data_IF_865558738941
#
_entry.id   IF_865558738941
#
_cell.length_a   1.000
_cell.length_b   1.000
_cell.length_c   1.000
_cell.angle_alpha   90.00
_cell.angle_beta   90.00
_cell.angle_gamma   90.00
#
_symmetry.space_group_name_H-M   'P 1'
#
loop_
_entity.id
_entity.type
_entity.pdbx_description
1 polymer ?
#
# COMPACT_ATOMS: atom_id res chain seq x y z
N UNK A 1 -20.34 34.78 -26.32
CA UNK A 1 -20.17 34.76 -24.92
C UNK A 1 -19.84 35.90 -24.33
N UNK A 2 -18.40 36.47 -24.86
CA UNK A 2 -18.61 37.84 -23.87
C UNK A 2 -19.46 38.79 -24.57
N UNK A 3 -20.24 39.37 -25.00
CA UNK A 3 -21.37 40.26 -25.33
C UNK A 3 -22.43 39.79 -24.60
N UNK A 4 -22.72 38.47 -23.83
CA UNK A 4 -23.90 38.00 -22.82
C UNK A 4 -23.72 38.50 -21.87
N UNK A 5 -22.19 38.03 -21.95
CA UNK A 5 -21.30 38.53 -20.18
C UNK A 5 -21.64 39.93 -19.54
N UNK A 6 -20.87 40.44 -20.45
CA UNK A 6 -21.61 42.45 -21.07
C UNK A 6 -22.78 42.64 -19.77
N UNK A 7 -23.72 42.22 -20.66
CA UNK A 7 -25.06 42.24 -20.62
C UNK A 7 -25.94 41.92 -19.33
N UNK A 8 -25.35 40.78 -18.57
CA UNK A 8 -25.52 40.28 -17.57
C UNK A 8 -24.54 40.86 -16.34
N UNK A 9 -23.62 41.48 -16.40
CA UNK A 9 -22.71 42.10 -15.84
C UNK A 9 -23.35 43.58 -15.00
N UNK A 10 -24.43 43.78 -15.87
CA UNK A 10 -25.09 45.32 -16.14
C UNK A 10 -25.90 45.18 -14.87
N UNK A 11 -27.04 44.26 -15.09
CA UNK A 11 -28.25 43.91 -14.62
C UNK A 11 -27.81 43.34 -13.40
N UNK A 12 -27.16 42.72 -12.89
CA UNK A 12 -26.53 41.96 -11.52
C UNK A 12 -25.00 41.56 -11.72
N UNK A 13 -24.28 42.74 -11.05
CA UNK A 13 -22.72 42.49 -10.97
C UNK A 13 -22.33 41.21 -10.19
N UNK A 14 -23.40 40.68 -9.03
CA UNK A 14 -22.98 39.31 -8.54
C UNK A 14 -23.06 37.86 -9.52
N UNK A 15 -24.67 37.79 -10.04
CA UNK A 15 -24.64 37.16 -11.06
C UNK A 15 -23.27 36.92 -12.61
N UNK A 16 -22.98 38.04 -13.11
CA UNK A 16 -22.02 38.23 -13.70
C UNK A 16 -20.42 37.75 -13.17
N UNK A 17 -20.10 37.62 -12.01
CA UNK A 17 -19.04 37.59 -11.52
C UNK A 17 -19.30 36.21 -11.40
N UNK A 18 -20.36 35.38 -11.09
CA UNK A 18 -20.53 33.50 -10.81
C UNK A 18 -20.31 32.99 -12.31
N UNK A 19 -21.01 33.64 -13.59
CA UNK A 19 -20.88 33.09 -14.98
C UNK A 19 -19.28 33.28 -15.31
N UNK A 20 -18.34 34.57 -14.71
CA UNK A 20 -17.07 34.20 -15.04
C UNK A 20 -16.57 33.10 -14.22
N UNK A 21 -16.77 33.00 -13.31
CA UNK A 21 -16.15 31.97 -12.19
C UNK A 21 -16.28 30.43 -13.18
N UNK A 22 -17.48 30.02 -13.05
CA UNK A 22 -17.84 28.73 -14.01
C UNK A 22 -17.27 28.79 -15.75
N UNK A 23 -16.99 29.63 -15.97
CA UNK A 23 -16.30 29.61 -17.70
C UNK A 23 -15.03 29.51 -17.05
N UNK A 24 -14.41 30.29 -16.36
CA UNK A 24 -13.32 29.72 -16.32
C UNK A 24 -12.66 28.61 -15.29
N UNK A 25 -13.21 28.13 -14.60
CA UNK A 25 -13.07 26.29 -14.02
C UNK A 25 -13.34 25.66 -15.30
N UNK A 26 -14.16 26.12 -16.08
CA UNK A 26 -14.39 24.73 -17.30
C UNK A 26 -13.36 24.67 -18.15
N UNK A 27 -12.53 26.04 -18.32
CA UNK A 27 -11.55 26.26 -19.93
C UNK A 27 -10.50 25.19 -18.79
N UNK A 28 -10.23 24.78 -17.75
CA UNK A 28 -9.37 24.45 -16.48
C UNK A 28 -9.82 22.72 -16.49
N UNK A 29 -10.41 22.41 -16.98
CA UNK A 29 -10.62 20.63 -17.57
C UNK A 29 -9.65 20.43 -18.13
N UNK A 30 -9.00 19.37 -17.03
CA UNK A 30 -7.31 18.74 -17.70
C UNK A 30 -6.10 19.22 -17.30
N UNK A 31 -6.56 20.89 -16.69
CA UNK A 31 -5.23 21.50 -16.25
C UNK A 31 -4.48 20.76 -14.78
N UNK A 32 -3.63 21.35 -14.85
CA UNK A 32 -2.56 21.60 -13.78
C UNK A 32 -3.21 21.80 -12.11
N UNK A 33 -3.12 21.30 -10.95
CA UNK A 33 -3.06 21.77 -10.14
C UNK A 33 -3.17 23.25 -9.98
N UNK A 34 -1.69 24.42 -10.09
CA UNK A 34 -1.30 25.24 -10.23
C UNK A 34 -1.99 26.15 -10.80
N UNK A 35 -2.75 25.88 -11.94
CA UNK A 35 -3.65 27.07 -13.12
C UNK A 35 -4.67 26.83 -12.00
N UNK A 36 -5.38 26.30 -11.84
CA UNK A 36 -6.61 25.95 -9.95
C UNK A 36 -6.64 26.83 -9.19
N UNK A 37 -5.42 26.98 -8.07
CA UNK A 37 -5.25 27.64 -7.12
C UNK A 37 -4.81 29.05 -7.86
N UNK A 38 -4.07 29.30 -8.81
CA UNK A 38 -3.86 30.73 -9.32
C UNK A 38 -5.59 31.65 -9.63
N UNK A 39 -6.28 30.09 -10.32
CA UNK A 39 -7.78 30.93 -10.73
C UNK A 39 -8.45 31.05 -9.37
N UNK A 40 -8.19 30.52 -7.99
CA UNK A 40 -8.79 30.88 -7.04
C UNK A 40 -8.54 31.85 -6.55
N UNK A 41 -7.21 32.58 -6.05
CA UNK A 41 -6.74 33.73 -5.43
C UNK A 41 -6.93 34.97 -6.95
N UNK A 42 -6.99 34.77 -8.12
CA UNK A 42 -7.24 35.74 -9.19
C UNK A 42 -8.51 36.21 -9.19
N UNK A 43 -9.65 35.24 -8.89
CA UNK A 43 -10.96 35.47 -9.15
C UNK A 43 -11.39 35.90 -7.75
N UNK A 44 -10.76 35.58 -6.56
CA UNK A 44 -11.79 36.50 -5.36
C UNK A 44 -11.00 37.68 -4.90
N UNK A 45 -9.30 37.74 -5.39
CA UNK A 45 -8.44 38.86 -4.59
C UNK A 45 -7.54 38.63 -3.30
N UNK A 46 -7.62 37.12 -2.77
CA UNK A 46 -7.10 37.10 -2.12
C UNK A 46 -6.45 35.73 -2.03
N UNK A 47 -5.04 35.56 -1.24
CA UNK A 47 -4.34 34.36 -1.40
C UNK A 47 -5.13 33.24 -1.35
N UNK A 48 -4.68 32.03 -2.42
CA UNK A 48 -4.93 31.00 -2.01
C UNK A 48 -4.33 29.60 -2.09
N UNK A 49 -4.65 28.43 -1.26
CA UNK A 49 -3.76 27.37 -1.32
C UNK A 49 -3.99 25.82 -1.45
N UNK A 50 -3.41 25.19 -1.55
CA UNK A 50 -3.62 23.67 -1.67
C UNK A 50 -2.80 22.89 -0.97
N UNK A 51 -3.41 22.59 0.12
CA UNK A 51 -2.50 20.95 0.15
C UNK A 51 -2.61 19.75 0.52
N UNK A 52 -1.88 18.59 0.02
CA UNK A 52 -2.22 16.80 -0.20
C UNK A 52 -1.59 16.40 0.32
N UNK A 53 -1.07 16.14 1.25
CA UNK A 53 -0.35 15.53 2.42
C UNK A 53 0.11 14.11 1.70
N UNK A 54 -0.97 13.20 1.17
CA UNK A 54 -0.59 12.04 0.47
C UNK A 54 -0.10 12.22 -1.07
N UNK A 55 0.06 13.50 -1.54
CA UNK A 55 0.88 13.77 -2.84
C UNK A 55 2.11 14.41 -2.80
N UNK A 56 2.36 14.70 -1.46
CA UNK A 56 3.59 15.96 -1.56
C UNK A 56 3.39 17.05 -1.95
N UNK A 57 1.95 17.64 -2.40
CA UNK A 57 1.43 18.79 -2.66
C UNK A 57 1.63 20.05 -1.86
N UNK A 58 1.98 21.40 -2.00
CA UNK A 58 1.57 22.35 -1.09
C UNK A 58 1.86 23.47 -1.75
N UNK A 59 1.40 24.17 -2.12
CA UNK A 59 0.87 25.52 -3.08
C UNK A 59 0.23 26.56 -2.50
N UNK A 60 0.93 27.56 -3.17
CA UNK A 60 0.32 29.44 -2.69
C UNK A 60 -0.23 30.26 -3.85
N UNK A 61 -0.93 30.30 -4.69
CA UNK A 61 -0.98 31.60 -5.11
C UNK A 61 -1.48 32.99 -4.48
N UNK A 62 -0.45 33.62 -4.98
CA UNK A 62 -1.71 35.50 -4.88
C UNK A 62 -2.03 35.86 -5.44
N UNK A 63 -2.83 37.25 -5.05
CA UNK A 63 -4.04 37.99 -6.24
C UNK A 63 -3.48 38.09 -7.37
N UNK A 64 -1.95 38.37 -7.56
CA UNK A 64 -1.08 38.38 -8.63
C UNK A 64 -0.93 37.37 -9.76
N UNK A 65 -1.50 36.68 -9.28
CA UNK A 65 -1.13 34.75 -10.04
C UNK A 65 -0.11 34.22 -9.50
N UNK A 66 0.98 34.87 -8.73
CA UNK A 66 2.59 34.24 -8.76
C UNK A 66 2.28 32.93 -7.43
N UNK A 67 2.46 31.73 -8.21
CA UNK A 67 2.21 30.74 -7.87
C UNK A 67 3.72 29.89 -6.86
N UNK A 68 3.58 29.92 -5.69
CA UNK A 68 4.60 29.12 -4.87
C UNK A 68 4.62 28.01 -4.10
N UNK A 69 5.46 27.13 -3.64
CA UNK A 69 5.35 26.25 -2.79
C UNK A 69 5.59 26.88 -1.42
N UNK A 70 4.31 26.67 -0.66
CA UNK A 70 4.29 26.56 1.19
C UNK A 70 4.65 25.63 1.64
N UNK A 71 5.34 25.95 3.14
CA UNK A 71 5.55 24.87 4.01
C UNK A 71 4.53 25.09 4.91
N UNK A 72 3.62 26.62 5.24
CA UNK A 72 2.87 26.45 6.17
C UNK A 72 1.60 25.86 6.08
N UNK A 73 0.68 25.30 7.16
CA UNK A 73 -0.52 24.73 7.22
C UNK A 73 -1.64 25.95 7.19
N UNK A 74 -2.10 25.74 6.77
CA UNK A 74 -3.50 26.57 6.22
C UNK A 74 -3.60 26.75 8.12
N UNK A 75 -4.06 28.09 8.36
CA UNK A 75 -4.81 28.48 9.46
C UNK A 75 -6.15 28.09 9.74
N UNK A 76 -6.55 27.73 10.43
CA UNK A 76 -8.05 26.86 10.76
C UNK A 76 -9.46 28.08 11.05
N UNK A 77 -8.90 29.02 10.90
CA UNK A 77 -9.79 30.19 11.06
C UNK A 77 -10.57 30.84 9.56
N UNK A 78 -9.22 30.21 8.54
CA UNK A 78 -9.45 30.93 6.38
C UNK A 78 -10.83 29.68 6.13
N UNK A 79 -11.89 30.04 5.27
CA UNK A 79 -12.44 29.59 4.29
C UNK A 79 -11.64 28.55 3.74
N UNK A 80 -12.13 27.08 3.69
CA UNK A 80 -11.70 26.13 3.61
C UNK A 80 -12.73 24.89 2.94
N UNK A 81 -12.49 24.16 2.48
CA UNK A 81 -13.27 23.01 1.62
C UNK A 81 -11.84 21.52 1.41
N UNK A 82 -12.61 20.62 1.78
CA UNK A 82 -11.77 19.28 1.56
C UNK A 82 -11.89 18.81 0.13
N UNK A 83 -10.52 17.94 -0.22
CA UNK A 83 -11.02 18.26 -1.83
C UNK A 83 -10.20 16.22 -1.63
N UNK A 84 -10.63 15.42 -1.33
CA UNK A 84 -10.05 14.07 -1.05
C UNK A 84 -9.19 14.43 -0.15
N UNK A 85 -8.07 14.03 0.19
CA UNK A 85 -7.32 13.91 1.01
C UNK A 85 -6.07 14.94 1.43
N UNK A 86 -6.61 16.43 0.39
CA UNK A 86 -6.10 17.88 0.42
C UNK A 86 -7.13 18.81 1.01
N UNK A 87 -6.70 20.15 1.21
CA UNK A 87 -7.48 21.10 1.39
C UNK A 87 -6.93 21.88 0.72
N UNK A 88 -8.41 22.60 0.14
CA UNK A 88 -8.15 24.06 -0.61
C UNK A 88 -8.46 25.24 0.49
N UNK A 89 -7.65 26.31 0.14
CA UNK A 89 -8.06 27.31 1.30
C UNK A 89 -7.98 28.90 0.84
N UNK A 90 -8.65 29.68 1.09
CA UNK A 90 -8.37 31.29 0.66
C UNK A 90 -8.32 32.09 2.32
N UNK A 91 -7.29 32.54 2.21
CA UNK A 91 -6.30 33.66 3.44
C UNK A 91 -7.15 34.59 3.83
N UNK A 92 -8.49 33.82 4.12
CA UNK A 92 -9.41 35.25 4.68
C UNK A 92 -10.02 34.43 5.82
N UNK A 93 -10.04 35.56 6.83
CA UNK A 93 -11.05 34.93 8.19
C UNK A 93 -12.23 35.94 8.42
N UNK A 94 -13.34 35.47 7.81
CA UNK A 94 -14.49 36.37 8.04
C UNK A 94 -15.54 35.41 8.73
N UNK A 95 -16.64 35.81 9.28
CA UNK A 95 -18.19 34.70 9.77
C UNK A 95 -18.74 33.79 8.61
N UNK A 96 -18.06 34.01 7.34
CA UNK A 96 -18.59 33.53 5.92
C UNK A 96 -17.94 33.68 4.88
N UNK A 97 -18.06 32.32 4.19
CA UNK A 97 -17.53 33.41 2.47
C UNK A 97 -18.83 33.79 1.74
N UNK A 98 -18.20 34.49 1.05
CA UNK A 98 -18.94 35.46 0.35
C UNK A 98 -19.70 34.96 -0.87
N UNK A 99 -20.70 34.97 -1.41
CA UNK A 99 -21.54 34.14 -2.32
C UNK A 99 -20.22 33.57 -3.76
N UNK A 100 -19.19 35.23 -4.36
CA UNK A 100 -18.65 34.59 -5.03
C UNK A 100 -17.03 33.29 -4.57
N UNK A 101 -16.91 33.61 -3.37
CA UNK A 101 -15.84 32.42 -2.44
C UNK A 101 -16.46 31.42 -2.23
N UNK A 102 -17.65 31.32 -1.83
CA UNK A 102 -18.29 30.44 -1.78
C UNK A 102 -18.23 29.28 -3.36
N UNK A 103 -18.07 29.97 -4.30
CA UNK A 103 -18.47 29.54 -5.57
C UNK A 103 -17.20 29.07 -6.14
N UNK A 104 -16.37 30.00 -6.02
CA UNK A 104 -14.65 29.80 -6.66
C UNK A 104 -14.31 28.59 -5.78
N UNK A 105 -14.49 28.45 -4.52
CA UNK A 105 -13.86 27.02 -4.04
C UNK A 105 -14.79 25.79 -4.03
N UNK A 106 -15.84 26.29 -4.41
CA UNK A 106 -17.14 24.77 -5.18
C UNK A 106 -16.32 24.54 -6.22
N UNK A 107 -16.29 25.41 -7.33
CA UNK A 107 -15.82 24.95 -8.73
C UNK A 107 -13.98 24.46 -9.09
N UNK A 108 -13.86 25.49 -8.11
CA UNK A 108 -11.86 25.16 -7.91
C UNK A 108 -11.98 23.76 -7.39
N UNK A 109 -12.56 23.81 -5.97
CA UNK A 109 -12.79 21.87 -5.38
C UNK A 109 -12.93 21.23 -6.30
N UNK A 110 -14.18 21.37 -7.58
CA UNK A 110 -14.73 20.18 -8.11
C UNK A 110 -13.52 19.70 -9.60
N UNK A 111 -12.77 20.98 -10.23
CA UNK A 111 -11.34 20.91 -10.56
C UNK A 111 -10.14 19.71 -10.47
N UNK A 112 -10.22 19.96 -8.72
CA UNK A 112 -8.93 19.82 -8.56
C UNK A 112 -9.33 18.10 -8.53
N UNK A 113 -10.75 17.79 -7.64
CA UNK A 113 -11.12 16.08 -7.48
C UNK A 113 -11.06 15.68 -9.04
N UNK A 114 -11.63 16.08 -9.90
CA UNK A 114 -11.73 15.59 -10.95
C UNK A 114 -10.23 15.14 -11.55
N UNK A 115 -9.33 16.55 -11.31
CA UNK A 115 -7.97 16.13 -11.76
C UNK A 115 -7.30 15.35 -10.21
N UNK A 116 -7.09 15.12 -9.35
CA UNK A 116 -6.74 13.75 -8.75
C UNK A 116 -7.54 12.57 -8.62
N UNK A 117 -8.62 12.38 -9.33
CA UNK A 117 -9.03 11.28 -9.50
C UNK A 117 -8.42 10.43 -10.46
N UNK A 118 -8.38 11.61 -11.81
CA UNK A 118 -7.72 11.18 -13.11
C UNK A 118 -5.98 11.30 -13.07
N UNK A 119 -5.63 11.91 -12.13
CA UNK A 119 -4.32 12.17 -11.72
C UNK A 119 -3.33 10.01 -11.19
N UNK A 120 -2.44 10.01 -11.78
CA UNK A 120 -1.71 9.34 -11.63
C UNK A 120 -0.68 9.95 -10.42
N UNK A 121 -0.58 8.92 -9.07
CA UNK A 121 0.18 9.54 -8.12
C UNK A 121 1.65 10.05 -8.66
N UNK A 122 2.22 11.76 -8.35
CA UNK A 122 3.12 11.95 -8.54
C UNK A 122 4.10 11.52 -7.57
N UNK A 123 4.96 10.52 -7.64
CA UNK A 123 6.86 10.38 -7.42
C UNK A 123 7.00 9.24 -8.49
N UNK A 124 7.70 9.98 -9.70
CA UNK A 124 7.76 9.36 -11.18
C UNK A 124 9.31 8.04 -10.81
N UNK A 125 8.85 6.66 -10.21
CA UNK A 125 9.60 5.57 -10.94
C UNK A 125 8.79 4.26 -11.26
N UNK A 126 9.63 3.11 -11.13
CA UNK A 126 9.25 1.99 -11.51
C UNK A 126 7.98 1.64 -10.29
N UNK A 127 8.07 1.78 -9.42
CA UNK A 127 7.18 1.75 -7.63
C UNK A 127 5.92 2.41 -8.28
N UNK A 128 5.95 3.62 -8.78
CA UNK A 128 4.01 3.59 -8.97
C UNK A 128 3.75 3.43 -10.17
N UNK A 129 4.12 2.98 -11.34
CA UNK A 129 3.55 2.03 -11.89
C UNK A 129 3.43 0.83 -11.29
N UNK A 130 3.94 -0.09 -10.86
CA UNK A 130 4.18 -1.19 -9.97
C UNK A 130 2.83 -1.45 -9.00
N UNK A 131 2.38 -0.02 -8.57
CA UNK A 131 1.59 0.24 -7.88
C UNK A 131 -0.04 0.06 -8.89
N UNK A 132 -0.03 0.93 -9.76
CA UNK A 132 -0.86 0.94 -10.81
C UNK A 132 -1.20 -0.42 -11.51
N UNK A 133 -0.05 -1.53 -11.73
CA UNK A 133 -0.58 -2.40 -12.19
C UNK A 133 -1.07 -3.18 -11.29
N UNK A 134 -1.12 -3.42 -9.85
CA UNK A 134 -1.51 -4.02 -8.82
C UNK A 134 -2.46 -3.95 -8.93
N UNK A 135 -3.36 -2.71 -8.57
CA UNK A 135 -4.74 -2.11 -8.10
C UNK A 135 -5.75 -2.40 -9.07
N UNK A 136 -6.58 -3.39 -8.52
CA UNK A 136 -7.78 -4.07 -8.82
C UNK A 136 -8.81 -3.10 -9.50
N UNK A 137 -8.84 -1.74 -8.52
CA UNK A 137 -9.90 -0.71 -8.79
C UNK A 137 -9.52 0.16 -10.07
N UNK A 138 -8.11 -0.21 -10.65
CA UNK A 138 -7.87 0.77 -11.99
C UNK A 138 -8.63 0.51 -13.17
N UNK A 139 -8.71 0.82 -14.22
CA UNK A 139 -9.91 0.86 -15.06
C UNK A 139 -8.76 -0.37 -16.38
N UNK A 140 -8.57 -1.27 -16.61
CA UNK A 140 -7.96 -2.50 -17.40
C UNK A 140 -7.33 -1.38 -18.39
N UNK A 141 -7.60 -0.81 -19.01
CA UNK A 141 -6.89 0.85 -19.92
C UNK A 141 -5.74 1.38 -19.42
N UNK A 142 -5.83 1.80 -17.81
CA UNK A 142 -5.06 2.51 -17.05
C UNK A 142 -3.66 1.53 -16.64
N UNK A 143 -4.07 0.42 -16.46
CA UNK A 143 -3.25 -0.39 -16.24
C UNK A 143 -1.95 -1.09 -17.29
N UNK A 144 -3.25 -1.01 -18.68
CA UNK A 144 -1.88 -1.47 -19.75
C UNK A 144 -0.99 -0.34 -20.23
N UNK A 145 -1.22 0.87 -19.76
CA UNK A 145 -0.43 1.88 -19.75
C UNK A 145 0.40 2.47 -18.92
N UNK A 146 0.21 1.81 -17.85
CA UNK A 146 1.23 1.37 -16.29
C UNK A 146 1.80 0.38 -17.23
N UNK A 147 1.34 -0.67 -17.51
CA UNK A 147 2.67 -1.91 -17.73
C UNK A 147 3.11 -1.56 -19.12
N UNK A 148 2.73 -0.78 -20.52
CA UNK A 148 3.61 -0.14 -21.00
C UNK A 148 4.67 0.65 -20.50
N UNK A 149 4.61 1.40 -19.52
CA UNK A 149 5.51 2.07 -19.36
C UNK A 149 6.21 1.66 -18.24
N UNK A 150 6.02 0.31 -17.48
CA UNK A 150 7.15 -0.57 -17.03
C UNK A 150 7.94 -1.29 -17.88
N UNK A 151 7.77 -1.23 -18.91
CA UNK A 151 8.60 -1.90 -19.63
C UNK A 151 8.12 -3.40 -20.04
N UNK A 152 6.82 -4.10 -19.87
CA UNK A 152 6.51 -5.56 -19.76
C UNK A 152 6.07 -5.39 -21.27
N UNK A 153 6.36 -6.44 -21.28
CA UNK A 153 6.40 -6.87 -23.04
C UNK A 153 4.81 -7.35 -23.09
N UNK A 154 3.93 -7.19 -23.98
CA UNK A 154 2.99 -8.13 -24.44
C UNK A 154 3.20 -9.81 -24.61
N UNK A 155 2.26 -10.66 -23.93
CA UNK A 155 2.45 -11.83 -23.51
C UNK A 155 3.62 -12.40 -22.59
N UNK A 156 4.43 -11.58 -21.87
CA UNK A 156 5.00 -11.83 -20.95
C UNK A 156 4.50 -12.10 -19.30
N UNK A 157 4.86 -12.51 -18.89
CA UNK A 157 4.57 -12.84 -17.58
C UNK A 157 5.29 -12.44 -16.41
N UNK A 158 4.96 -11.57 -15.54
CA UNK A 158 5.36 -11.07 -14.21
C UNK A 158 4.42 -11.51 -13.47
N UNK A 159 5.58 -11.37 -11.77
CA UNK A 159 5.18 -11.61 -10.65
C UNK A 159 4.43 -10.31 -9.92
N UNK A 160 3.86 -10.09 -9.31
CA UNK A 160 3.77 -9.20 -8.10
C UNK A 160 4.24 -9.67 -6.75
N UNK A 161 4.92 -8.75 -6.21
CA UNK A 161 5.87 -8.97 -5.36
C UNK A 161 5.38 -7.93 -3.39
N UNK A 162 4.76 -8.37 -2.67
CA UNK A 162 4.60 -7.82 -1.30
C UNK A 162 6.21 -7.63 -0.56
N UNK A 163 6.55 -6.38 -0.38
CA UNK A 163 8.24 -6.02 0.46
C UNK A 163 7.15 -6.11 1.81
N UNK A 164 8.22 -6.72 3.09
CA UNK A 164 7.83 -6.31 4.35
C UNK A 164 8.08 -4.56 4.39
N UNK A 165 7.07 -4.43 5.13
CA UNK A 165 6.70 -2.60 5.25
C UNK A 165 6.11 -1.91 3.90
N UNK A 166 5.73 -3.02 3.39
CA UNK A 166 4.37 -2.14 2.61
C UNK A 166 5.00 -1.69 0.87
N UNK A 167 5.86 -2.07 0.50
CA UNK A 167 6.40 -2.00 -0.74
C UNK A 167 5.78 -3.05 -1.58
N UNK A 168 6.01 -2.55 -2.75
CA UNK A 168 5.17 -3.51 -4.17
C UNK A 168 6.46 -3.22 -5.11
N UNK A 169 6.25 -4.50 -5.57
CA UNK A 169 7.47 -4.47 -6.78
C UNK A 169 6.91 -5.29 -7.70
N UNK A 170 6.95 -5.30 -9.36
CA UNK A 170 6.54 -6.03 -10.13
C UNK A 170 7.96 -6.82 -10.99
N UNK A 171 8.31 -7.87 -10.78
CA UNK A 171 9.07 -8.52 -11.43
C UNK A 171 8.89 -9.33 -12.88
N UNK A 172 9.76 -9.50 -13.80
CA UNK A 172 9.86 -10.59 -14.47
C UNK A 172 9.28 -12.57 -13.82
N UNK A 173 8.81 -13.15 -14.86
CA UNK A 173 8.83 -14.27 -13.63
C UNK A 173 9.70 -15.30 -13.49
N UNK A 174 10.93 -14.77 -14.18
CA UNK A 174 12.43 -15.48 -13.86
C UNK A 174 13.09 -14.64 -13.14
N UNK A 175 13.16 -13.57 -13.24
CA UNK A 175 13.33 -12.64 -11.78
C UNK A 175 13.63 -12.99 -10.48
N UNK A 176 15.10 -13.13 -9.73
CA UNK A 176 14.76 -13.46 -8.52
C UNK A 176 14.25 -12.59 -7.48
N UNK A 177 13.59 -12.74 -6.79
CA UNK A 177 12.47 -11.50 -6.22
C UNK A 177 13.97 -11.00 -4.69
N UNK A 178 15.03 -11.44 -4.76
CA UNK A 178 16.09 -10.94 -3.94
C UNK A 178 15.90 -11.99 -2.33
N UNK A 179 16.89 -11.30 -1.29
CA UNK A 179 17.06 -11.95 -0.37
C UNK A 179 15.99 -10.90 0.76
N UNK A 180 15.57 -9.66 0.42
CA UNK A 180 14.59 -9.56 1.14
C UNK A 180 13.19 -10.00 1.80
N UNK A 181 12.69 -9.57 2.79
CA UNK A 181 11.71 -10.36 3.30
C UNK A 181 10.29 -9.61 2.28
N UNK A 182 10.22 -10.97 1.86
CA UNK A 182 9.22 -10.71 0.69
C UNK A 182 8.11 -11.94 0.43
N UNK A 183 6.70 -11.44 0.26
CA UNK A 183 5.56 -12.50 -0.35
C UNK A 183 5.74 -12.50 -2.16
N UNK A 184 5.85 -13.35 -2.22
CA UNK A 184 5.91 -13.79 -4.12
C UNK A 184 4.57 -14.10 -4.58
N UNK A 185 3.53 -13.33 -5.64
CA UNK A 185 2.65 -14.17 -6.23
C UNK A 185 3.10 -14.90 -7.39
N UNK A 186 2.10 -15.23 -7.62
CA UNK A 186 2.32 -16.50 -8.75
C UNK A 186 2.26 -15.67 -10.51
N UNK A 187 3.34 -16.21 -11.46
CA UNK A 187 3.78 -15.85 -12.53
C UNK A 187 2.53 -15.52 -13.40
N UNK A 188 2.07 -14.27 -13.63
CA UNK A 188 0.46 -13.92 -14.10
C UNK A 188 0.82 -12.74 -15.27
N UNK A 189 0.21 -12.91 -16.62
CA UNK A 189 0.06 -12.09 -17.71
C UNK A 189 0.15 -10.40 -16.58
N UNK A 190 0.70 -9.04 -17.18
CA UNK A 190 0.51 -7.89 -16.83
C UNK A 190 -0.90 -7.53 -16.16
N UNK A 191 -2.04 -7.91 -16.96
CA UNK A 191 -3.46 -7.21 -16.13
C UNK A 191 -3.88 -8.44 -15.50
N UNK A 192 -3.57 -8.99 -14.92
CA UNK A 192 -3.68 -10.31 -14.00
C UNK A 192 -3.19 -9.93 -12.69
N UNK A 193 -1.83 -8.76 -12.96
CA UNK A 193 -0.87 -8.67 -11.67
C UNK A 193 -1.71 -8.68 -10.23
N UNK A 194 -3.26 -8.04 -10.34
CA UNK A 194 -3.43 -7.76 -9.57
C UNK A 194 -4.11 -9.30 -8.44
N UNK A 195 -4.36 -10.27 -9.42
CA UNK A 195 -4.73 -11.45 -8.61
C UNK A 195 -3.52 -12.32 -7.80
N UNK A 196 -2.08 -12.16 -8.61
CA UNK A 196 -0.86 -12.41 -8.44
C UNK A 196 -0.22 -11.30 -6.77
N UNK A 197 -0.82 -10.03 -6.68
CA UNK A 197 -0.92 -8.93 -5.86
C UNK A 197 -0.97 -9.56 -4.49
N UNK A 198 -2.56 -9.89 -4.59
CA UNK A 198 -3.32 -10.33 -3.63
C UNK A 198 -2.67 -11.80 -2.93
N UNK A 199 -2.31 -12.52 -3.58
CA UNK A 199 -1.65 -13.83 -3.66
C UNK A 199 -0.21 -13.38 -2.68
N UNK A 200 0.22 -12.56 -3.08
CA UNK A 200 1.83 -11.57 -2.71
C UNK A 200 1.55 -11.41 -0.97
N UNK A 201 0.59 -11.26 -1.13
CA UNK A 201 -0.15 -10.28 0.65
C UNK A 201 -0.22 -11.34 1.42
N UNK A 202 -0.69 -12.49 1.06
CA UNK A 202 -0.99 -13.77 1.77
C UNK A 202 0.16 -14.24 2.31
N UNK A 203 0.89 -14.97 1.06
CA UNK A 203 2.13 -15.22 0.94
C UNK A 203 3.24 -14.78 2.32
N UNK A 204 3.30 -13.11 2.23
CA UNK A 204 4.27 -12.13 3.21
C UNK A 204 3.67 -12.72 4.44
N UNK A 205 2.35 -13.40 4.43
CA UNK A 205 2.39 -13.49 6.10
C UNK A 205 2.79 -15.04 6.81
N UNK A 206 3.27 -15.32 5.52
CA UNK A 206 3.78 -17.07 6.05
C UNK A 206 5.52 -16.70 5.90
N UNK A 207 5.85 -15.39 5.64
CA UNK A 207 7.82 -15.24 5.97
C UNK A 207 7.98 -15.20 7.53
N UNK A 208 9.38 -15.31 7.51
CA UNK A 208 9.64 -15.36 9.01
C UNK A 208 11.29 -14.26 9.31
N UNK A 209 11.33 -13.71 10.03
CA UNK A 209 12.84 -13.06 9.93
C UNK A 209 14.06 -13.62 9.48
N UNK A 210 14.12 -14.84 9.72
CA UNK A 210 15.31 -15.69 9.54
C UNK A 210 16.08 -16.25 10.48
N UNK A 211 15.52 -15.65 11.88
CA UNK A 211 16.77 -15.73 13.14
C UNK A 211 16.44 -16.79 14.07
N UNK A 212 17.33 -17.00 14.90
CA UNK A 212 17.21 -18.27 15.91
C UNK A 212 15.60 -18.28 16.43
N UNK A 213 15.58 -16.89 17.00
CA UNK A 213 14.02 -16.38 17.69
C UNK A 213 12.92 -16.48 16.53
N UNK A 214 13.09 -16.44 15.15
CA UNK A 214 12.14 -16.42 14.14
C UNK A 214 12.60 -16.93 13.61
N UNK A 215 12.60 -18.44 13.47
CA UNK A 215 13.10 -19.42 12.03
C UNK A 215 12.23 -18.97 11.03
N UNK A 216 12.91 -19.40 10.02
CA UNK A 216 12.49 -19.74 8.84
C UNK A 216 12.24 -18.79 7.73
N UNK A 217 11.84 -19.31 6.35
CA UNK A 217 11.55 -18.66 4.83
C UNK A 217 11.56 -17.23 5.12
N UNK A 218 12.36 -16.12 4.42
CA UNK A 218 12.69 -15.12 4.66
C UNK A 218 11.36 -14.50 3.49
N UNK A 219 11.45 -15.43 2.29
CA UNK A 219 10.82 -14.78 1.06
C UNK A 219 10.18 -16.28 0.79
N UNK A 220 8.35 -16.02 0.48
CA UNK A 220 7.74 -17.42 0.48
C UNK A 220 6.97 -16.91 -1.04
N UNK A 221 7.02 -18.32 -1.64
CA UNK A 221 6.08 -17.99 -3.15
C UNK A 221 4.73 -18.55 -2.68
N UNK A 222 3.56 -17.51 -3.11
CA UNK A 222 2.14 -18.24 -2.86
C UNK A 222 2.00 -19.32 -3.69
N UNK A 223 2.72 -19.80 -4.97
CA UNK A 223 2.79 -20.95 -5.43
C UNK A 223 3.03 -22.47 -4.94
N UNK A 224 3.63 -22.01 -3.55
CA UNK A 224 4.30 -23.11 -3.13
C UNK A 224 3.77 -23.75 -1.70
N UNK A 225 2.38 -22.57 -1.33
CA UNK A 225 2.10 -22.81 -0.26
C UNK A 225 0.43 -23.90 -0.59
N UNK A 226 0.14 -23.99 -1.71
CA UNK A 226 -1.27 -24.77 -1.97
C UNK A 226 -2.01 -24.56 -1.54
N UNK A 227 -2.91 -25.12 -0.51
CA UNK A 227 -3.68 -25.07 0.35
C UNK A 227 -3.75 -24.37 1.64
N UNK A 228 -2.31 -24.17 1.83
CA UNK A 228 -2.22 -23.25 3.44
C UNK A 228 -2.28 -22.38 3.06
N UNK A 229 -2.63 -21.35 1.59
CA UNK A 229 -2.58 -20.42 1.52
C UNK A 229 -3.97 -19.53 2.13
N UNK A 230 -4.98 -20.64 2.26
CA UNK A 230 -6.17 -20.23 2.63
C UNK A 230 -6.29 -20.08 4.08
N UNK A 231 -5.25 -21.05 4.94
CA UNK A 231 -4.94 -20.05 6.35
C UNK A 231 -4.90 -18.85 6.86
N UNK A 232 -4.15 -18.21 5.98
CA UNK A 232 -3.77 -16.36 5.67
C UNK A 232 -5.39 -16.04 5.91
N UNK A 233 -6.38 -16.35 5.37
CA UNK A 233 -7.98 -15.60 5.24
C UNK A 233 -8.31 -15.73 6.17
N UNK A 234 -8.29 -16.82 6.98
CA UNK A 234 -8.73 -17.05 8.08
C UNK A 234 -8.06 -16.97 9.35
N UNK A 235 -6.99 -16.67 9.59
CA UNK A 235 -6.00 -16.52 11.15
C UNK A 235 -6.24 -15.34 10.60
N UNK A 236 -6.48 -14.44 12.05
CA UNK A 236 -5.93 -12.82 12.30
C UNK A 236 -5.03 -12.45 13.24
N UNK A 237 -3.93 -12.00 12.68
CA UNK A 237 -3.13 -11.23 13.48
C UNK A 237 -3.48 -10.74 14.87
N UNK A 238 -2.72 -11.09 15.76
CA UNK A 238 -3.24 -10.75 17.02
C UNK A 238 -4.25 -11.08 17.59
N UNK A 239 -5.15 -12.22 17.11
CA UNK A 239 -6.24 -13.25 17.92
C UNK A 239 -5.53 -14.15 19.26
N UNK A 240 -6.06 -14.66 19.55
CA UNK A 240 -6.34 -15.56 20.08
C UNK A 240 -5.26 -16.79 19.92
N UNK A 241 -4.15 -17.23 19.95
CA UNK A 241 -3.64 -18.76 19.15
C UNK A 241 -4.31 -19.84 19.75
N UNK A 242 -4.10 -20.61 18.95
CA UNK A 242 -4.87 -21.77 18.94
C UNK A 242 -3.78 -22.79 19.39
N UNK A 243 -3.95 -23.82 20.58
CA UNK A 243 -3.39 -24.55 21.44
C UNK A 243 -1.89 -24.71 20.60
N UNK A 244 -1.48 -25.39 19.50
CA UNK A 244 -0.66 -25.50 19.22
C UNK A 244 0.33 -24.09 18.94
N UNK A 245 -0.05 -23.27 18.58
CA UNK A 245 0.41 -21.96 18.43
C UNK A 245 1.45 -21.66 19.90
N UNK A 246 0.16 -21.74 20.82
CA UNK A 246 0.47 -21.46 22.61
C UNK A 246 1.43 -22.30 22.77
N UNK A 247 1.65 -23.82 22.55
CA UNK A 247 2.63 -24.16 22.97
C UNK A 247 4.11 -24.03 22.25
N UNK A 248 4.10 -23.29 20.99
CA UNK A 248 5.37 -23.19 20.65
C UNK A 248 5.81 -21.92 20.94
N UNK A 249 4.81 -20.49 21.43
CA UNK A 249 5.22 -19.78 22.05
C UNK A 249 5.41 -20.18 23.31
N UNK A 250 5.28 -20.95 23.93
CA UNK A 250 5.98 -21.68 25.58
C UNK A 250 7.25 -22.49 25.36
N UNK A 251 7.71 -22.75 24.16
CA UNK A 251 9.03 -23.58 23.50
C UNK A 251 9.66 -21.68 23.18
N UNK A 252 9.23 -21.26 22.64
CA UNK A 252 10.03 -19.41 21.97
C UNK A 252 10.49 -19.11 23.55
N UNK A 253 9.69 -18.67 24.71
CA UNK A 253 9.78 -18.26 25.80
C UNK A 253 11.19 -18.74 26.66
N UNK A 254 10.84 -20.64 26.79
CA UNK A 254 11.16 -21.33 27.51
C UNK A 254 12.75 -21.99 27.52
N UNK A 255 13.04 -22.40 25.71
CA UNK A 255 13.89 -22.74 25.13
C UNK A 255 13.86 -22.16 24.04
N UNK A 256 13.99 -20.80 23.92
CA UNK A 256 14.16 -20.33 22.34
C UNK A 256 15.35 -20.99 21.20
N UNK A 257 16.53 -21.54 21.56
CA UNK A 257 17.26 -22.25 20.19
C UNK A 257 16.40 -23.50 20.15
N UNK A 258 15.27 -24.51 20.66
CA UNK A 258 14.37 -25.27 20.29
C UNK A 258 13.72 -24.93 19.16
N UNK A 259 13.26 -23.41 18.83
CA UNK A 259 12.46 -22.84 17.90
C UNK A 259 13.19 -23.35 16.76
N UNK A 260 14.14 -22.95 16.31
CA UNK A 260 15.54 -23.47 15.48
C UNK A 260 15.46 -24.80 15.30
N UNK A 261 15.56 -25.32 15.79
CA UNK A 261 15.75 -27.10 15.51
C UNK A 261 14.12 -27.66 15.48
N UNK A 262 12.95 -27.01 16.03
CA UNK A 262 11.70 -27.56 15.20
C UNK A 262 11.46 -27.03 13.89
N UNK A 263 11.60 -25.90 13.38
CA UNK A 263 12.16 -25.32 11.90
C UNK A 263 12.68 -26.28 11.31
N UNK A 264 13.85 -26.54 11.60
CA UNK A 264 15.05 -27.34 10.73
C UNK A 264 14.40 -28.71 10.52
N UNK A 265 14.06 -29.47 11.59
CA UNK A 265 13.07 -30.58 11.81
C UNK A 265 11.82 -30.60 10.87
N UNK A 266 11.12 -29.86 10.83
CA UNK A 266 9.93 -29.16 9.84
C UNK A 266 10.21 -29.11 8.53
N UNK A 267 11.39 -28.43 8.26
CA UNK A 267 11.89 -28.29 6.92
C UNK A 267 12.33 -29.29 6.57
N UNK A 268 12.62 -30.41 6.52
CA UNK A 268 14.23 -31.53 6.20
C UNK A 268 13.47 -32.30 6.46
N UNK A 269 13.77 -33.52 5.48
CA UNK A 269 13.34 -34.65 4.95
C UNK A 269 13.77 -35.45 5.77
N UNK A 270 14.67 -35.48 6.60
CA UNK A 270 15.31 -36.23 7.91
C UNK A 270 15.82 -35.75 8.85
N UNK A 271 15.59 -36.13 9.91
CA UNK A 271 16.41 -35.74 11.33
C UNK A 271 18.07 -35.80 11.58
N UNK A 272 18.72 -36.42 10.29
CA UNK A 272 19.66 -36.18 9.90
C UNK A 272 20.45 -35.53 9.00
N UNK A 273 19.33 -34.83 8.14
CA UNK A 273 19.85 -33.81 7.72
C UNK A 273 19.36 -32.17 8.26
N UNK A 274 18.28 -32.73 9.38
CA UNK A 274 18.37 -31.03 10.00
C UNK A 274 19.33 -30.88 11.05
N UNK A 275 19.95 -32.01 11.94
CA UNK A 275 20.72 -31.94 12.81
C UNK A 275 22.29 -31.27 11.80
N UNK A 276 22.42 -31.32 10.23
CA UNK A 276 24.04 -30.93 9.57
C UNK A 276 23.46 -29.24 9.58
N UNK A 277 21.73 -29.22 9.21
CA UNK A 277 21.64 -28.35 8.92
C UNK A 277 21.57 -26.70 9.98
N UNK A 278 21.71 -27.49 11.01
CA UNK A 278 21.78 -26.99 12.57
C UNK A 278 23.45 -27.08 13.24
N UNK A 279 24.29 -27.63 11.85
CA UNK A 279 25.95 -27.96 12.17
C UNK A 279 25.98 -28.44 14.17
N UNK A 280 24.94 -29.46 14.31
CA UNK A 280 24.82 -30.00 15.48
C UNK A 280 25.48 -31.87 15.13
N UNK A 281 25.45 -32.66 16.17
CA UNK A 281 25.59 -33.71 16.37
C UNK A 281 24.21 -34.31 16.60
N UNK A 282 24.02 -36.11 15.97
CA UNK A 282 22.44 -36.48 16.07
C UNK A 282 21.79 -36.81 17.64
N UNK A 283 22.92 -36.94 17.98
CA UNK A 283 22.63 -37.07 19.91
C UNK A 283 21.95 -35.80 20.04
N UNK A 284 22.90 -34.75 20.19
CA UNK A 284 22.19 -33.56 20.80
C UNK A 284 20.75 -32.97 19.79
N UNK A 285 20.72 -33.28 18.52
CA UNK A 285 19.09 -33.41 18.40
C UNK A 285 18.61 -34.07 18.63
N UNK A 286 18.85 -35.33 19.38
CA UNK A 286 17.22 -35.90 19.94
C UNK A 286 17.31 -35.58 20.92
N UNK A 287 18.24 -35.06 21.91
CA UNK A 287 18.29 -34.38 23.26
C UNK A 287 17.44 -33.12 23.34
N UNK A 288 17.18 -32.67 22.46
CA UNK A 288 16.65 -31.16 22.13
C UNK A 288 15.40 -31.43 21.83
N UNK A 289 15.26 -32.54 20.96
CA UNK A 289 14.05 -32.88 20.36
C UNK A 289 12.81 -33.47 21.88
N UNK A 290 13.41 -34.17 22.11
CA UNK A 290 12.85 -34.53 23.35
C UNK A 290 12.90 -33.36 24.51
N UNK A 291 13.51 -32.42 24.40
CA UNK A 291 12.91 -31.63 25.81
C UNK A 291 11.68 -30.62 25.01
N UNK A 292 12.30 -30.72 23.59
CA UNK A 292 10.75 -29.89 22.77
C UNK A 292 9.61 -31.10 23.19
N UNK A 293 9.64 -32.46 22.66
CA UNK A 293 8.31 -32.70 23.09
C UNK A 293 7.46 -32.80 24.01
N UNK A 294 8.51 -32.50 24.83
CA UNK A 294 7.35 -32.21 26.58
C UNK A 294 6.82 -31.00 26.51
N UNK A 295 7.70 -29.93 26.06
CA UNK A 295 6.98 -28.64 25.99
C UNK A 295 5.61 -28.75 25.06
N UNK A 296 6.01 -29.34 23.82
CA UNK A 296 4.66 -29.18 23.29
C UNK A 296 3.90 -29.60 23.45
N UNK A 297 3.47 -30.90 23.64
CA UNK A 297 2.78 -32.45 24.58
C UNK A 297 2.67 -32.81 23.14
N UNK A 298 3.11 -33.28 22.48
CA UNK A 298 2.96 -34.21 21.07
C UNK A 298 4.50 -34.68 20.41
N UNK A 299 4.84 -35.78 19.98
CA UNK A 299 6.00 -36.38 19.24
C UNK A 299 6.26 -35.48 17.96
N UNK A 300 6.90 -34.84 17.77
CA UNK A 300 7.32 -34.50 16.49
C UNK A 300 8.65 -35.47 15.28
N UNK A 301 8.94 -36.28 16.22
CA UNK A 301 9.32 -37.17 15.19
C UNK A 301 8.64 -38.44 14.45
N UNK A 302 7.95 -38.54 14.87
CA UNK A 302 6.95 -39.42 14.12
C UNK A 302 6.03 -38.51 12.58
N UNK A 303 5.97 -39.28 11.80
CA UNK A 303 5.05 -38.72 10.58
C UNK A 303 3.74 -37.29 10.85
N UNK A 304 2.80 -37.88 11.55
CA UNK A 304 1.39 -37.14 11.89
C UNK A 304 1.97 -35.77 12.71
N UNK A 305 2.92 -36.03 14.15
CA UNK A 305 3.39 -34.79 14.43
C UNK A 305 4.39 -34.19 13.90
N UNK A 306 4.84 -34.70 12.67
CA UNK A 306 5.81 -33.39 11.96
C UNK A 306 4.91 -32.83 11.17
N UNK A 307 3.58 -32.93 10.54
CA UNK A 307 3.14 -32.50 10.08
C UNK A 307 2.26 -31.43 10.58
N UNK A 308 2.02 -31.87 11.73
CA UNK A 308 1.11 -30.76 13.15
C UNK A 308 2.09 -29.92 12.81
N UNK A 309 3.38 -30.10 13.04
CA UNK A 309 4.64 -29.16 13.47
C UNK A 309 4.45 -28.45 12.73
N UNK A 310 4.43 -28.55 11.24
CA UNK A 310 4.57 -27.87 10.24
C UNK A 310 3.50 -26.58 9.65
N UNK A 311 2.08 -27.25 10.23
CA UNK A 311 1.35 -26.41 10.63
C UNK A 311 0.94 -25.48 11.66
N UNK A 312 1.73 -26.02 12.27
CA UNK A 312 1.75 -24.89 13.60
C UNK A 312 2.85 -23.82 13.48
N UNK A 313 4.16 -24.32 12.66
CA UNK A 313 5.12 -22.90 12.44
C UNK A 313 4.45 -22.09 11.65
N UNK A 314 3.48 -22.42 10.59
CA UNK A 314 3.19 -21.85 9.61
C UNK A 314 1.97 -20.86 10.10
N UNK A 315 0.66 -20.87 10.66
CA UNK A 315 -0.30 -21.00 12.30
C UNK A 315 0.43 -19.49 12.96
N UNK A 316 1.50 -19.93 13.58
CA UNK A 316 2.43 -18.57 14.56
C UNK A 316 2.82 -17.88 13.43
N UNK A 317 3.40 -17.93 11.91
CA UNK A 317 3.62 -16.25 11.01
C UNK A 317 2.21 -15.81 10.96
N UNK A 318 1.44 -16.50 10.95
CA UNK A 318 0.35 -15.88 10.49
C UNK A 318 -0.11 -15.08 11.45
N UNK A 319 -0.15 -15.01 12.67
CA UNK A 319 -0.12 -15.16 13.96
C UNK A 319 0.17 -13.55 14.39
N UNK A 320 1.55 -13.81 14.00
CA UNK A 320 2.68 -12.65 14.06
C UNK A 320 3.15 -11.40 12.95
N UNK A 321 2.32 -11.74 11.90
CA UNK A 321 2.53 -11.43 10.62
C UNK A 321 0.76 -10.42 10.27
N UNK A 322 1.46 -8.94 10.41
CA UNK A 322 0.21 -8.03 9.38
C UNK A 322 0.44 -7.75 7.85
#
# INVERSE_FOLDING_TARGET
MRELLGRISALDPEAGAAVKVIAYFDELTGAGVEPVIRGAAVLTGVPAGFTHPGRGLALRADPAGEVRRTAADPDPSWHSIRVGGGVLWLERATAGPGPVEAMVLERAAAALRARLEHAPPPAGGRTALARALVDADLPEEQRARAARRYGLAPGSRARAVADHGGGVRVLAAEEPPGARRAGVGPAVEALDLPSSWHDARKALRFTARGTGADPGPRVVFAEELGGLLLLADTVRPGGEPVPDVAALERVAREAPPLLAVLDAVASSPSLRAAARAQGQHHSTLQEGLGRAERLLGWPVREVSGRLRLQVALALRRLYCNL
#
